data_IF_169692730533
#
_entry.id   IF_169692730533
#
_cell.length_a   1.000
_cell.length_b   1.000
_cell.length_c   1.000
_cell.angle_alpha   90.00
_cell.angle_beta   90.00
_cell.angle_gamma   90.00
#
_symmetry.space_group_name_H-M   'P 1'
#
loop_
_entity.id
_entity.type
_entity.pdbx_description
1 polymer ?
#
# COMPACT_ATOMS: atom_id res chain seq x y z
N UNK A 1 31.28 -4.85 -9.19
CA UNK A 1 30.30 -5.48 -10.64
C UNK A 1 29.03 -6.51 -10.48
N UNK A 2 28.14 -6.61 -10.80
CA UNK A 2 27.28 -7.51 -10.70
C UNK A 2 28.12 -9.16 -11.57
N UNK A 3 27.50 -9.89 -10.69
CA UNK A 3 28.01 -11.16 -11.39
C UNK A 3 27.25 -11.79 -12.53
N UNK A 4 25.80 -11.39 -12.73
CA UNK A 4 25.51 -11.40 -13.89
C UNK A 4 24.24 -10.12 -13.65
N UNK A 5 23.78 -10.57 -15.64
CA UNK A 5 22.63 -9.53 -15.48
C UNK A 5 21.45 -10.06 -16.05
N UNK A 6 20.44 -9.95 -15.93
CA UNK A 6 18.96 -10.28 -16.38
C UNK A 6 18.64 -9.70 -17.81
N UNK A 7 18.29 -10.20 -18.56
CA UNK A 7 18.26 -9.76 -20.18
C UNK A 7 16.87 -9.20 -20.23
N UNK A 8 16.56 -8.15 -20.52
CA UNK A 8 15.22 -7.60 -20.97
C UNK A 8 14.00 -8.97 -21.72
N UNK A 9 12.90 -9.35 -20.85
CA UNK A 9 12.45 -10.37 -21.19
C UNK A 9 12.81 -11.70 -20.92
N UNK A 10 13.85 -12.21 -20.22
CA UNK A 10 14.51 -13.36 -20.16
C UNK A 10 14.55 -13.53 -18.16
N UNK A 11 13.87 -14.65 -17.98
CA UNK A 11 14.27 -15.15 -16.57
C UNK A 11 15.87 -15.43 -16.26
N UNK A 12 16.37 -16.35 -17.32
CA UNK A 12 17.74 -16.93 -17.48
C UNK A 12 18.84 -15.49 -17.23
N UNK A 13 19.33 -15.58 -16.30
CA UNK A 13 20.62 -15.19 -15.80
C UNK A 13 21.84 -15.28 -16.51
N UNK A 14 22.66 -14.30 -16.90
CA UNK A 14 23.88 -14.32 -18.23
C UNK A 14 24.78 -14.09 -17.47
N UNK A 15 26.14 -14.87 -17.63
CA UNK A 15 26.95 -14.26 -16.85
C UNK A 15 27.82 -12.52 -17.57
N UNK A 16 28.23 -11.32 -15.95
CA UNK A 16 28.76 -10.73 -17.00
C UNK A 16 29.96 -10.26 -16.96
N UNK A 17 30.61 -11.32 -17.07
CA UNK A 17 32.45 -11.96 -16.48
C UNK A 17 33.06 -12.52 -17.80
N UNK A 18 33.82 -12.38 -18.59
CA UNK A 18 34.56 -13.35 -19.86
C UNK A 18 36.02 -14.16 -19.16
N UNK A 19 36.04 -13.97 -17.41
CA UNK A 19 37.47 -14.60 -16.99
C UNK A 19 37.19 -15.97 -16.66
N UNK A 20 38.48 -16.54 -16.27
CA UNK A 20 37.72 -18.47 -15.71
C UNK A 20 38.03 -18.29 -14.88
N UNK A 21 38.19 -17.52 -14.07
CA UNK A 21 38.34 -17.88 -12.41
C UNK A 21 36.87 -17.56 -12.20
N UNK A 22 36.20 -16.72 -13.22
CA UNK A 22 34.71 -16.12 -12.58
C UNK A 22 33.67 -17.49 -13.16
N UNK A 23 34.10 -18.48 -13.82
CA UNK A 23 33.22 -19.09 -14.89
C UNK A 23 32.94 -20.64 -13.23
N UNK A 24 33.76 -21.18 -12.61
CA UNK A 24 33.52 -21.44 -11.39
C UNK A 24 32.99 -21.42 -10.33
N UNK A 25 32.65 -19.87 -9.95
CA UNK A 25 32.24 -19.44 -9.54
C UNK A 25 30.53 -18.95 -9.39
N UNK A 26 30.74 -18.49 -10.81
CA UNK A 26 29.38 -18.46 -11.56
C UNK A 26 28.60 -19.70 -11.55
N UNK A 27 29.32 -20.80 -11.86
CA UNK A 27 28.07 -22.04 -11.73
C UNK A 27 28.22 -22.64 -10.92
N UNK A 28 28.75 -21.87 -9.45
CA UNK A 28 27.64 -22.04 -8.26
C UNK A 28 26.71 -21.65 -7.68
N UNK A 29 26.91 -20.24 -8.28
CA UNK A 29 25.52 -19.54 -7.90
C UNK A 29 24.17 -19.31 -9.25
N UNK A 30 24.75 -19.52 -10.41
CA UNK A 30 23.77 -19.82 -11.23
C UNK A 30 22.43 -20.45 -10.92
N UNK A 31 22.72 -21.95 -10.92
CA UNK A 31 21.03 -22.38 -9.87
C UNK A 31 20.79 -21.58 -8.56
N UNK A 32 21.67 -21.01 -7.86
CA UNK A 32 20.38 -20.06 -6.85
C UNK A 32 20.08 -19.02 -7.47
N UNK A 33 20.58 -18.18 -8.50
CA UNK A 33 19.85 -16.92 -8.76
C UNK A 33 18.50 -17.80 -9.59
N UNK A 34 18.55 -19.27 -10.32
CA UNK A 34 17.30 -19.42 -11.01
C UNK A 34 16.58 -19.70 -9.86
N UNK A 35 16.41 -20.33 -8.57
CA UNK A 35 15.84 -21.07 -7.45
C UNK A 35 14.60 -19.90 -7.08
N UNK A 36 13.26 -20.24 -7.40
CA UNK A 36 12.28 -19.21 -7.11
C UNK A 36 12.43 -19.14 -5.65
N UNK A 37 12.03 -18.06 -4.53
CA UNK A 37 11.93 -17.78 -3.46
C UNK A 37 10.81 -18.63 -2.68
N UNK A 38 9.96 -18.78 -3.41
CA UNK A 38 8.37 -20.03 -2.73
C UNK A 38 8.94 -21.07 -2.29
N UNK A 39 10.27 -21.75 -2.94
CA UNK A 39 11.16 -22.97 -2.64
C UNK A 39 11.94 -23.32 -1.71
N UNK A 40 12.44 -21.75 -1.82
CA UNK A 40 13.92 -21.42 -0.92
C UNK A 40 13.40 -22.57 0.70
N UNK A 41 12.04 -22.27 1.32
CA UNK A 41 11.98 -22.75 2.24
C UNK A 41 12.14 -24.39 2.70
N UNK A 42 11.97 -24.79 1.48
CA UNK A 42 12.86 -26.64 1.51
C UNK A 42 13.85 -26.57 1.99
N UNK A 43 15.08 -25.61 1.98
CA UNK A 43 16.09 -25.72 1.89
C UNK A 43 17.04 -24.49 2.73
N UNK A 44 16.44 -23.77 3.17
CA UNK A 44 16.83 -22.85 3.72
C UNK A 44 16.29 -22.11 4.55
N UNK A 45 16.25 -21.01 5.38
CA UNK A 45 15.84 -20.66 6.71
C UNK A 45 15.43 -19.25 5.78
N UNK A 46 14.09 -19.04 5.60
CA UNK A 46 13.74 -18.01 4.63
C UNK A 46 13.09 -16.68 6.05
N UNK A 47 13.55 -15.48 6.11
CA UNK A 47 12.87 -14.63 6.43
C UNK A 47 11.84 -13.43 5.61
N UNK A 48 10.88 -12.96 5.69
CA UNK A 48 10.35 -11.94 4.61
C UNK A 48 10.23 -10.38 5.65
N UNK A 49 10.28 -9.62 4.42
CA UNK A 49 10.72 -7.98 5.12
C UNK A 49 9.31 -7.70 3.73
N UNK A 50 8.82 -7.19 4.43
CA UNK A 50 7.53 -6.39 3.29
C UNK A 50 7.61 -5.09 3.82
N UNK A 51 7.56 -4.20 2.55
CA UNK A 51 7.36 -2.88 2.40
C UNK A 51 6.83 -2.37 1.65
N UNK A 52 6.71 -0.97 1.58
CA UNK A 52 6.27 -0.26 0.68
C UNK A 52 6.52 1.09 0.28
N UNK A 53 7.46 1.21 -0.68
CA UNK A 53 8.38 2.46 -1.60
C UNK A 53 7.72 4.02 -1.43
N UNK A 54 8.38 4.99 -0.56
CA UNK A 54 7.80 5.91 -1.02
C UNK A 54 7.57 7.13 -2.44
N UNK A 55 6.80 7.33 -3.17
CA UNK A 55 6.25 7.62 -4.22
C UNK A 55 7.32 8.93 -4.67
N UNK A 56 7.99 9.35 -5.61
CA UNK A 56 8.57 10.13 -6.23
C UNK A 56 7.71 11.75 -6.36
N UNK A 57 8.17 12.76 -5.68
CA UNK A 57 7.22 14.05 -5.79
C UNK A 57 8.42 15.33 -7.27
N UNK A 58 7.01 15.72 -7.87
CA UNK A 58 5.81 16.13 -8.09
C UNK A 58 4.67 14.54 -8.26
N UNK A 59 3.55 14.18 -8.08
CA UNK A 59 2.78 13.59 -8.80
C UNK A 59 2.48 13.68 -10.27
N UNK A 60 2.76 12.38 -10.93
CA UNK A 60 2.44 12.18 -12.37
C UNK A 60 1.14 13.18 -13.02
N UNK A 61 1.30 13.72 -13.41
CA UNK A 61 -0.09 15.06 -14.78
C UNK A 61 -1.20 13.88 -14.96
N UNK A 62 -0.42 12.71 -15.79
CA UNK A 62 -1.83 12.18 -16.23
C UNK A 62 -2.03 10.86 -15.20
N UNK A 63 -2.55 11.17 -14.29
CA UNK A 63 -2.50 10.31 -12.92
C UNK A 63 -4.13 9.94 -13.09
N UNK A 64 -5.25 10.10 -13.01
CA UNK A 64 -6.31 10.32 -13.04
C UNK A 64 -7.08 10.42 -14.42
N UNK A 65 -6.50 11.35 -15.39
CA UNK A 65 -6.94 11.27 -17.08
C UNK A 65 -5.79 11.23 -18.04
N UNK A 66 -5.80 10.47 -18.32
CA UNK A 66 -5.15 10.13 -20.04
C UNK A 66 -4.53 11.30 -20.57
N UNK A 67 -3.09 10.90 -20.76
CA UNK A 67 -2.59 11.85 -21.78
C UNK A 67 -3.24 12.22 -23.73
N UNK A 68 -2.38 13.01 -24.76
CA UNK A 68 -3.20 12.77 -25.59
C UNK A 68 -2.96 11.58 -26.29
N UNK A 69 -2.35 10.64 -26.03
CA UNK A 69 -2.16 9.13 -26.64
C UNK A 69 -3.06 8.38 -25.68
N UNK A 70 -3.91 8.32 -25.00
CA UNK A 70 -5.24 7.57 -23.99
C UNK A 70 -4.47 6.81 -23.13
N UNK A 71 -3.13 7.51 -22.57
CA UNK A 71 -2.28 6.32 -21.66
C UNK A 71 -2.23 7.01 -20.26
N UNK A 72 -2.21 6.63 -19.11
CA UNK A 72 -2.34 7.42 -17.83
C UNK A 72 -0.34 6.84 -17.68
N UNK A 73 -0.09 7.85 -17.03
CA UNK A 73 1.44 7.76 -15.90
C UNK A 73 0.97 6.78 -14.64
N UNK A 74 2.12 6.23 -14.61
CA UNK A 74 1.93 5.19 -13.63
C UNK A 74 2.94 5.91 -11.97
N UNK A 75 2.38 5.36 -10.82
CA UNK A 75 3.50 5.79 -9.69
C UNK A 75 4.80 5.81 -9.76
N UNK A 76 5.87 6.74 -9.81
CA UNK A 76 7.22 6.10 -9.69
C UNK A 76 7.84 6.42 -8.31
N UNK A 77 8.81 5.72 -8.24
CA UNK A 77 9.55 5.18 -6.56
C UNK A 77 10.92 5.48 -6.84
N UNK A 78 11.44 5.85 -7.86
CA UNK A 78 12.70 6.17 -8.42
C UNK A 78 14.09 6.11 -7.24
N UNK A 79 13.69 7.73 -6.74
CA UNK A 79 14.24 7.59 -5.21
C UNK A 79 14.57 7.16 -4.13
N UNK A 80 13.45 6.11 -3.73
CA UNK A 80 13.42 5.51 -3.04
C UNK A 80 13.55 3.83 -3.01
N UNK A 81 13.60 4.19 -4.25
CA UNK A 81 14.16 2.57 -4.65
C UNK A 81 15.76 2.54 -5.02
N UNK A 82 16.51 3.54 -5.58
CA UNK A 82 17.87 3.85 -5.38
C UNK A 82 18.42 3.81 -4.29
N UNK A 83 17.85 4.33 -3.17
CA UNK A 83 18.53 4.22 -1.83
C UNK A 83 18.02 3.20 -1.33
N UNK A 84 17.33 2.30 -1.50
CA UNK A 84 17.20 0.85 -0.89
C UNK A 84 17.93 0.14 -1.54
N UNK A 85 18.30 0.04 -3.11
CA UNK A 85 19.50 -0.79 -3.69
C UNK A 85 20.49 -0.78 -3.27
N UNK A 86 20.86 0.33 -3.13
CA UNK A 86 22.16 1.29 -2.99
C UNK A 86 22.73 0.48 -1.21
N UNK A 87 21.90 0.69 0.02
CA UNK A 87 21.75 -0.04 1.23
C UNK A 87 21.78 -1.30 1.17
N UNK A 88 21.20 -2.38 0.27
CA UNK A 88 21.22 -3.80 -0.22
C UNK A 88 22.94 -4.00 -0.66
N UNK A 89 23.14 -3.53 -1.75
CA UNK A 89 24.31 -3.46 -1.96
C UNK A 89 25.86 -3.04 -1.09
N UNK A 90 25.89 -2.22 -0.59
CA UNK A 90 26.68 -1.69 0.58
C UNK A 90 26.10 -2.92 2.15
N UNK A 91 25.34 -3.28 1.97
CA UNK A 91 25.02 -4.03 3.46
C UNK A 91 25.89 -5.62 2.70
N UNK A 92 25.76 -6.20 1.31
CA UNK A 92 26.09 -7.38 1.01
C UNK A 92 27.62 -7.52 0.56
N UNK A 93 28.50 -8.74 0.12
CA UNK A 93 29.55 -9.19 0.06
C UNK A 93 29.73 -8.60 -1.81
N UNK A 94 28.63 -9.36 -2.34
CA UNK A 94 28.88 -9.12 -3.31
C UNK A 94 27.62 -9.12 -4.25
N UNK A 95 27.27 -8.31 -5.36
CA UNK A 95 25.87 -8.18 -6.09
C UNK A 95 25.52 -9.41 -6.71
N UNK A 96 24.88 -9.94 -6.23
CA UNK A 96 24.64 -11.41 -7.78
C UNK A 96 24.06 -10.98 -9.20
N UNK A 97 22.89 -10.50 -8.78
CA UNK A 97 22.33 -9.68 -9.63
C UNK A 97 21.67 -8.02 -9.57
N UNK A 98 22.07 -7.35 -10.00
CA UNK A 98 22.29 -5.64 -10.12
C UNK A 98 20.82 -5.62 -10.03
N UNK A 99 19.85 -5.05 -8.59
CA UNK A 99 18.69 -4.10 -7.95
C UNK A 99 17.47 -5.89 -7.65
N UNK A 100 18.08 -6.86 -7.73
CA UNK A 100 17.52 -8.39 -7.74
C UNK A 100 17.89 -9.29 -6.57
N UNK A 101 19.42 -9.58 -6.36
CA UNK A 101 20.32 -10.59 -6.00
C UNK A 101 21.11 -10.02 -5.36
N UNK A 102 21.74 -10.05 -4.08
CA UNK A 102 22.24 -9.97 -3.19
C UNK A 102 22.99 -11.03 -2.50
N UNK A 103 24.22 -11.31 -2.15
CA UNK A 103 25.11 -12.42 -1.30
C UNK A 103 25.49 -11.67 0.22
N UNK A 104 25.85 -11.92 1.41
CA UNK A 104 26.64 -11.82 2.24
C UNK A 104 27.16 -12.78 3.18
N UNK A 105 28.53 -12.91 2.54
CA UNK A 105 28.95 -14.22 3.27
C UNK A 105 29.07 -14.04 4.48
N UNK A 106 29.23 -15.13 5.68
CA UNK A 106 28.82 -15.35 7.17
C UNK A 106 30.36 -15.78 7.32
N UNK A 107 31.78 -15.33 8.06
CA UNK A 107 32.98 -15.12 8.61
C UNK A 107 33.11 -15.48 10.28
N UNK A 108 33.59 -17.04 10.74
CA UNK A 108 33.40 -17.25 12.01
C UNK A 108 34.52 -16.42 12.85
N UNK A 109 35.53 -15.91 11.91
CA UNK A 109 36.90 -15.20 12.32
C UNK A 109 37.32 -14.45 11.25
N UNK A 110 37.76 -13.58 10.81
CA UNK A 110 38.07 -12.81 9.84
C UNK A 110 39.83 -13.32 9.05
N UNK A 111 40.22 -14.33 9.08
CA UNK A 111 41.03 -14.57 8.63
C UNK A 111 41.18 -15.68 8.13
N UNK A 112 39.99 -16.55 8.36
CA UNK A 112 39.32 -17.99 7.74
C UNK A 112 38.42 -17.37 6.71
N UNK A 113 38.36 -18.99 5.93
CA UNK A 113 37.29 -18.56 4.83
C UNK A 113 35.85 -18.81 5.36
N UNK A 114 34.71 -18.30 4.48
CA UNK A 114 33.25 -17.77 4.75
C UNK A 114 32.80 -19.17 6.02
N UNK A 115 32.35 -19.53 7.00
CA UNK A 115 31.83 -20.47 7.43
C UNK A 115 30.26 -20.84 6.90
N UNK A 116 29.55 -19.55 6.20
CA UNK A 116 28.04 -19.61 5.56
C UNK A 116 28.07 -18.67 4.95
N UNK A 117 26.97 -18.46 4.31
CA UNK A 117 26.23 -17.39 3.73
C UNK A 117 24.74 -17.23 3.83
N UNK A 118 24.18 -15.82 3.38
CA UNK A 118 22.59 -15.84 3.18
C UNK A 118 22.18 -15.04 1.99
N UNK A 119 21.73 -15.22 1.16
CA UNK A 119 21.02 -14.54 0.05
C UNK A 119 20.10 -13.34 0.28
N UNK A 120 20.04 -12.27 -0.21
CA UNK A 120 19.13 -11.33 -0.63
C UNK A 120 18.30 -11.11 -1.65
N UNK A 121 17.02 -11.58 -1.63
CA UNK A 121 16.23 -11.65 -3.18
C UNK A 121 15.06 -10.29 -2.63
N UNK A 122 15.10 -9.54 -4.05
CA UNK A 122 13.93 -8.69 -3.85
C UNK A 122 13.14 -9.09 -4.42
N UNK A 123 11.98 -9.09 -4.51
CA UNK A 123 11.07 -9.58 -4.71
C UNK A 123 9.97 -8.19 -5.38
N UNK A 124 9.03 -8.50 -6.13
CA UNK A 124 7.84 -7.98 -6.17
C UNK A 124 7.94 -6.46 -7.36
N UNK A 125 7.17 -6.03 -7.85
CA UNK A 125 7.42 -4.75 -8.50
C UNK A 125 7.29 -2.99 -7.76
N UNK A 126 8.08 -2.60 -7.73
CA UNK A 126 7.36 -1.22 -6.78
C UNK A 126 6.00 -0.50 -7.30
N UNK A 127 5.35 -0.24 -6.09
CA UNK A 127 6.05 0.17 -4.90
C UNK A 127 5.81 -0.63 -3.89
N UNK A 128 5.07 -1.87 -3.77
CA UNK A 128 5.38 -2.72 -3.14
C UNK A 128 6.28 -4.28 -3.60
N UNK A 129 7.42 -3.88 -2.33
CA UNK A 129 8.57 -4.98 -2.59
C UNK A 129 8.88 -5.57 -1.46
N UNK A 130 9.28 -7.20 -1.28
CA UNK A 130 9.62 -8.04 -0.42
C UNK A 130 10.87 -8.34 -0.56
N UNK A 131 11.69 -8.22 0.52
CA UNK A 131 13.00 -8.66 0.16
C UNK A 131 12.69 -9.62 1.53
N UNK A 132 13.50 -10.79 0.36
CA UNK A 132 13.46 -12.92 1.54
C UNK A 132 15.57 -12.76 1.29
N UNK A 133 15.14 -12.65 2.61
CA UNK A 133 16.50 -13.05 3.38
C UNK A 133 16.56 -14.44 3.69
N UNK A 134 17.62 -15.53 3.26
CA UNK A 134 17.72 -16.82 2.87
C UNK A 134 18.88 -17.65 3.57
N UNK A 135 18.84 -17.90 4.44
CA UNK A 135 20.26 -18.28 5.49
C UNK A 135 20.31 -19.96 4.76
N UNK A 136 21.24 -20.52 4.86
CA UNK A 136 21.94 -21.52 4.76
C UNK A 136 21.52 -22.54 5.93
N UNK A 137 21.01 -23.79 5.78
CA UNK A 137 20.86 -24.98 7.32
C UNK A 137 22.47 -24.55 7.71
N UNK A 138 22.02 -24.89 8.83
CA UNK A 138 23.29 -24.95 9.98
C UNK A 138 23.90 -23.64 10.44
N UNK A 139 22.46 -22.22 10.15
CA UNK A 139 23.39 -21.05 10.61
C UNK A 139 22.52 -20.56 11.73
N UNK A 140 22.63 -20.03 12.68
CA UNK A 140 22.13 -20.31 14.59
C UNK A 140 21.06 -18.91 14.11
N UNK A 141 19.99 -19.26 14.87
CA UNK A 141 18.58 -19.05 15.35
C UNK A 141 18.83 -17.42 15.52
N UNK A 142 19.75 -17.27 16.61
CA UNK A 142 19.58 -15.65 17.14
C UNK A 142 20.55 -14.92 16.19
N UNK A 143 21.16 -15.73 15.60
CA UNK A 143 21.99 -14.80 14.39
C UNK A 143 21.35 -14.12 13.12
N UNK A 144 20.36 -15.54 12.82
CA UNK A 144 19.34 -15.38 12.10
C UNK A 144 18.51 -13.96 12.38
N UNK A 145 18.16 -14.00 13.62
CA UNK A 145 16.90 -13.39 14.07
C UNK A 145 18.02 -11.33 13.64
N UNK A 146 18.99 -11.60 14.60
CA UNK A 146 19.96 -9.90 15.08
C UNK A 146 20.38 -9.82 13.37
N UNK A 147 20.88 -10.45 12.64
CA UNK A 147 21.27 -9.69 11.44
C UNK A 147 19.46 -9.55 10.34
N UNK A 148 18.51 -9.91 11.06
CA UNK A 148 16.90 -9.46 9.93
C UNK A 148 16.86 -8.26 10.87
N UNK A 149 16.46 -8.01 12.13
CA UNK A 149 16.44 -6.78 12.96
C UNK A 149 17.13 -5.58 12.02
N UNK A 150 18.18 -5.97 12.50
CA UNK A 150 19.92 -4.92 12.14
C UNK A 150 19.51 -4.47 10.45
N UNK A 151 18.63 -5.03 9.41
CA UNK A 151 18.46 -4.68 8.28
C UNK A 151 17.58 -4.12 8.51
N UNK A 152 16.47 -4.50 8.87
CA UNK A 152 15.00 -3.77 9.18
C UNK A 152 15.30 -2.37 9.63
N UNK A 153 15.92 -1.98 10.32
CA UNK A 153 16.86 -0.74 11.39
C UNK A 153 17.11 0.54 10.31
N UNK A 154 18.01 -0.66 9.76
CA UNK A 154 18.76 0.19 8.48
C UNK A 154 17.85 0.82 7.64
N UNK A 155 16.99 -0.11 7.13
CA UNK A 155 15.55 0.31 6.24
C UNK A 155 14.78 1.31 6.37
N UNK A 156 14.70 1.18 7.76
CA UNK A 156 13.50 1.80 8.23
C UNK A 156 14.21 3.44 8.42
N UNK A 157 15.38 3.66 8.79
CA UNK A 157 16.09 4.59 8.87
C UNK A 157 16.64 5.38 7.58
N UNK A 158 16.35 4.29 6.32
CA UNK A 158 16.93 5.24 4.82
C UNK A 158 15.92 6.39 4.49
N UNK A 159 16.37 7.96 4.29
CA UNK A 159 15.81 8.56 3.88
C UNK A 159 16.28 9.14 2.63
N UNK A 160 15.81 9.92 1.77
CA UNK A 160 16.23 10.76 0.50
C UNK A 160 16.04 12.22 0.69
N UNK A 161 16.85 13.00 0.38
CA UNK A 161 16.39 14.93 0.09
C UNK A 161 15.58 15.20 -0.56
N UNK A 162 14.51 15.33 -0.05
CA UNK A 162 13.07 16.19 -0.87
C UNK A 162 12.91 17.80 -0.99
N UNK A 163 12.95 17.82 -2.33
CA UNK A 163 12.38 19.66 -2.46
C UNK A 163 11.60 19.84 -2.18
N UNK A 164 11.24 21.16 -1.59
CA UNK A 164 9.90 21.48 -0.92
C UNK A 164 9.53 22.33 -2.43
N UNK A 165 7.95 21.47 -2.25
CA UNK A 165 7.40 22.28 -3.51
C UNK A 165 6.97 23.78 -3.09
N UNK A 166 6.98 24.60 -3.75
CA UNK A 166 6.19 26.07 -3.27
C UNK A 166 4.94 25.76 -3.25
N UNK A 167 4.25 24.67 -3.61
CA UNK A 167 2.64 25.18 -3.78
C UNK A 167 2.21 24.17 -2.41
N UNK A 168 2.91 23.43 -1.77
CA UNK A 168 2.87 22.36 -0.33
C UNK A 168 2.85 23.47 0.89
N UNK A 169 1.73 23.61 1.45
CA UNK A 169 1.86 24.09 2.38
C UNK A 169 2.42 23.68 3.61
N UNK A 170 3.84 24.12 4.06
CA UNK A 170 3.97 23.23 5.28
C UNK A 170 2.49 23.13 6.53
N UNK A 171 2.55 21.76 7.14
CA UNK A 171 1.75 21.86 7.73
C UNK A 171 1.39 22.32 8.62
N UNK A 172 0.36 23.45 8.48
CA UNK A 172 -0.46 24.27 9.11
C UNK A 172 -1.11 23.24 9.75
N UNK A 173 -0.75 23.12 10.91
CA UNK A 173 -1.39 23.02 12.00
C UNK A 173 -3.13 23.33 12.20
N UNK A 174 -3.80 23.04 11.64
CA UNK A 174 -5.53 23.76 11.24
C UNK A 174 -5.96 22.95 12.52
N UNK A 175 -6.25 24.04 12.68
CA UNK A 175 -6.97 23.69 14.52
C UNK A 175 -8.54 23.46 13.69
N UNK A 176 -8.55 22.06 14.18
CA UNK A 176 -9.60 21.42 14.13
C UNK A 176 -11.18 21.92 14.80
N UNK A 177 -12.44 22.53 14.02
CA UNK A 177 -13.32 23.13 14.08
C UNK A 177 -14.13 21.60 15.00
N UNK A 178 -13.93 21.63 16.64
CA UNK A 178 -14.57 20.84 17.59
C UNK A 178 -15.73 20.07 16.89
N UNK A 179 -15.49 18.94 16.19
CA UNK A 179 -16.63 18.05 15.95
C UNK A 179 -17.27 17.72 17.29
N UNK A 180 -18.68 18.25 17.78
CA UNK A 180 -19.07 17.43 18.75
C UNK A 180 -20.24 16.22 18.40
N UNK A 181 -18.61 15.51 18.64
CA UNK A 181 -19.35 14.11 18.60
C UNK A 181 -20.12 13.63 20.54
N UNK A 182 -21.58 13.29 20.38
CA UNK A 182 -22.09 13.56 21.18
C UNK A 182 -22.22 11.44 21.91
N UNK A 183 -20.81 11.18 22.29
CA UNK A 183 -21.53 9.62 22.77
C UNK A 183 -19.66 9.26 23.32
N UNK A 184 -20.16 8.98 25.08
CA UNK A 184 -19.17 8.37 25.36
C UNK A 184 -17.66 9.51 25.75
N UNK A 185 -18.35 9.98 27.12
CA UNK A 185 -17.40 10.82 27.89
C UNK A 185 -16.99 10.09 29.32
N UNK A 186 -16.22 9.16 29.56
CA UNK A 186 -15.89 9.63 31.01
C UNK A 186 -14.38 8.65 31.35
N UNK A 187 -13.86 9.93 31.99
CA UNK A 187 -12.34 9.76 32.17
C UNK A 187 -11.54 10.41 31.27
N UNK A 188 -11.18 11.70 31.43
CA UNK A 188 -10.46 12.10 30.96
C UNK A 188 -10.85 14.20 31.80
N UNK A 189 -11.14 14.19 32.74
CA UNK A 189 -11.48 15.41 33.49
C UNK A 189 -10.40 15.27 34.74
N UNK A 190 -9.04 15.50 34.78
CA UNK A 190 -8.09 15.44 35.99
C UNK A 190 -6.48 15.95 35.80
N UNK A 191 -5.90 16.04 34.42
CA UNK A 191 -4.89 16.36 34.16
C UNK A 191 -4.67 17.49 33.20
N UNK A 192 -5.90 18.74 33.63
CA UNK A 192 -5.44 19.96 33.26
C UNK A 192 -5.56 21.43 33.63
N UNK A 193 -5.05 21.29 35.38
CA UNK A 193 -5.14 22.30 35.82
C UNK A 193 -3.63 22.41 36.19
N UNK A 194 -1.90 21.75 35.55
CA UNK A 194 -0.98 22.03 36.43
C UNK A 194 0.37 23.02 35.21
N UNK A 195 -0.50 23.45 33.98
CA UNK A 195 0.57 23.89 32.67
C UNK A 195 -0.19 24.93 32.63
N UNK A 196 -0.28 26.24 33.57
CA UNK A 196 -0.22 27.64 33.41
C UNK A 196 0.85 28.06 34.06
N UNK A 197 2.05 28.51 33.42
CA UNK A 197 2.87 29.38 34.52
C UNK A 197 4.24 29.67 33.71
N UNK A 198 4.18 30.11 32.25
CA UNK A 198 6.03 30.46 32.07
C UNK A 198 5.33 32.02 30.87
N UNK A 199 6.35 32.66 31.24
CA UNK A 199 5.85 34.73 30.87
C UNK A 199 6.11 34.62 29.34
N UNK A 200 5.04 35.35 28.66
CA UNK A 200 5.34 36.11 27.44
C UNK A 200 6.33 36.82 27.16
N UNK A 201 7.23 36.95 26.14
CA UNK A 201 7.64 37.97 25.97
C UNK A 201 7.59 37.49 24.35
N UNK A 202 7.59 39.39 24.28
CA UNK A 202 6.93 39.63 22.38
C UNK A 202 8.34 39.33 21.58
N UNK A 203 7.63 39.07 20.07
CA UNK A 203 8.44 39.26 19.40
C UNK A 203 8.96 41.24 18.72
N UNK A 204 10.23 41.30 18.73
CA UNK A 204 10.55 42.79 17.85
C UNK A 204 10.63 41.81 16.95
N UNK A 205 10.08 43.25 15.80
CA UNK A 205 10.05 42.89 14.13
C UNK A 205 10.99 43.55 13.86
N UNK A 206 12.16 42.70 13.12
CA UNK A 206 13.06 42.65 12.00
C UNK A 206 13.03 42.60 10.75
N UNK A 207 13.48 43.37 9.83
CA UNK A 207 12.81 43.75 8.37
C UNK A 207 13.30 42.40 6.78
N UNK A 208 13.30 42.65 6.01
CA UNK A 208 13.32 41.28 4.92
C UNK A 208 14.72 41.83 4.12
N UNK A 209 16.15 41.24 4.41
CA UNK A 209 16.63 41.15 3.65
C UNK A 209 17.39 39.28 4.18
N UNK A 210 17.31 38.59 2.59
CA UNK A 210 18.71 37.29 3.54
C UNK A 210 17.63 36.28 3.71
N UNK A 211 17.12 35.72 2.56
CA UNK A 211 16.33 34.17 2.90
C UNK A 211 16.97 33.28 3.18
N UNK A 212 17.44 32.73 4.23
CA UNK A 212 18.21 31.39 4.16
C UNK A 212 18.28 30.28 2.96
N UNK A 213 19.37 29.65 2.44
CA UNK A 213 18.99 28.27 1.94
C UNK A 213 18.09 27.45 1.73
N UNK A 214 17.08 27.21 0.90
CA UNK A 214 15.86 26.71 1.04
C UNK A 214 16.38 25.16 1.54
N UNK A 215 15.99 24.94 3.40
CA UNK A 215 16.67 23.69 3.87
C UNK A 215 15.81 22.07 2.84
N UNK A 216 16.31 21.40 2.56
CA UNK A 216 15.56 20.08 1.97
C UNK A 216 15.12 19.38 3.04
N UNK A 217 14.31 18.68 2.65
CA UNK A 217 13.57 18.16 4.16
C UNK A 217 14.23 16.77 4.15
N UNK A 218 14.67 15.57 4.62
CA UNK A 218 14.66 14.10 4.47
C UNK A 218 13.34 13.32 4.49
N UNK A 219 12.83 12.35 3.47
CA UNK A 219 12.04 11.67 3.72
C UNK A 219 12.29 10.85 3.64
N UNK A 220 11.76 9.83 4.58
CA UNK A 220 11.57 8.24 4.68
C UNK A 220 11.63 7.77 3.23
N UNK A 221 12.49 6.68 2.92
CA UNK A 221 11.93 6.23 1.58
C UNK A 221 11.10 5.08 1.90
N UNK A 222 10.85 4.12 2.82
CA UNK A 222 9.51 2.94 2.66
C UNK A 222 9.03 3.45 4.14
N UNK A 223 7.66 1.87 3.87
CA UNK A 223 7.38 2.35 4.96
C UNK A 223 7.62 0.44 5.46
N UNK A 224 7.68 0.10 6.50
CA UNK A 224 7.82 -1.58 6.72
C UNK A 224 6.62 -1.70 7.43
N UNK A 225 6.43 -3.40 6.33
CA UNK A 225 5.19 -3.40 6.90
C UNK A 225 4.88 -4.96 7.79
N UNK A 226 4.25 -5.14 8.35
CA UNK A 226 4.27 -6.13 9.26
C UNK A 226 2.99 -7.29 8.38
N UNK A 227 2.63 -6.95 7.90
CA UNK A 227 1.66 -7.99 6.93
C UNK A 227 2.15 -8.13 5.79
N UNK A 228 1.80 -9.30 5.00
CA UNK A 228 2.12 -9.95 3.39
C UNK A 228 1.59 -9.27 2.46
N UNK A 229 1.48 -7.73 2.61
CA UNK A 229 0.63 -6.60 1.38
C UNK A 229 0.51 -7.15 0.04
N UNK A 230 1.11 -8.06 -0.33
CA UNK A 230 1.45 -8.46 -1.76
C UNK A 230 0.63 -9.76 -2.11
N UNK A 231 0.63 -10.33 -0.89
CA UNK A 231 -0.45 -12.14 -1.09
C UNK A 231 -2.18 -11.48 -0.89
N UNK A 232 -2.35 -10.23 -0.43
CA UNK A 232 -3.90 -9.99 0.04
C UNK A 232 -4.29 -8.39 -0.54
N UNK A 233 -3.43 -8.51 -1.65
CA UNK A 233 -3.41 -6.85 -1.97
C UNK A 233 -4.57 -6.86 -3.39
N UNK A 234 -5.67 -6.47 -3.59
CA UNK A 234 -6.79 -6.65 -4.56
C UNK A 234 -6.25 -5.74 -6.09
N UNK A 235 -5.87 -6.04 -6.87
CA UNK A 235 -5.05 -5.43 -7.81
C UNK A 235 -6.19 -5.36 -9.43
N UNK A 236 -6.18 -4.51 -9.58
CA UNK A 236 -7.22 -4.17 -11.08
C UNK A 236 -6.25 -4.18 -11.75
N UNK A 237 -5.83 -4.75 -13.02
CA UNK A 237 -5.13 -4.50 -14.22
C UNK A 237 -5.57 -3.09 -15.17
N UNK A 238 -7.05 -3.85 -15.51
CA UNK A 238 -8.09 -2.72 -16.47
C UNK A 238 -9.34 -2.40 -15.49
N UNK A 239 -10.47 -1.76 -16.06
CA UNK A 239 -10.99 -1.05 -15.75
C UNK A 239 -12.29 -2.27 -15.38
N UNK A 240 -13.14 -2.81 -14.55
CA UNK A 240 -14.21 -3.72 -14.47
C UNK A 240 -15.36 -3.62 -15.43
N UNK A 241 -15.48 -4.15 -16.30
CA UNK A 241 -16.74 -3.78 -16.80
C UNK A 241 -17.98 -4.09 -16.11
N UNK A 242 -18.18 -4.73 -15.12
CA UNK A 242 -19.33 -4.72 -14.16
C UNK A 242 -18.70 -4.36 -12.71
N UNK A 243 -19.49 -3.50 -12.27
CA UNK A 243 -19.37 -2.87 -10.68
C UNK A 243 -20.09 -3.55 -9.88
N UNK A 244 -21.19 -4.52 -9.95
CA UNK A 244 -21.76 -5.80 -9.26
C UNK A 244 -21.26 -7.01 -8.78
N UNK A 245 -20.65 -7.17 -9.64
CA UNK A 245 -19.86 -8.48 -9.96
C UNK A 245 -18.93 -8.68 -8.42
N UNK A 246 -18.84 -9.39 -7.23
CA UNK A 246 -18.12 -9.90 -6.30
C UNK A 246 -18.90 -11.28 -6.65
N UNK A 247 -18.23 -12.27 -7.53
CA UNK A 247 -18.54 -13.61 -7.74
C UNK A 247 -18.01 -14.77 -6.92
N UNK A 248 -19.02 -15.07 -6.37
CA UNK A 248 -18.40 -16.16 -5.32
C UNK A 248 -18.32 -17.58 -5.78
N UNK A 249 -17.48 -18.37 -5.21
CA UNK A 249 -17.19 -19.83 -6.16
C UNK A 249 -18.53 -20.48 -6.07
N UNK A 250 -19.26 -20.13 -5.21
CA UNK A 250 -20.77 -21.35 -4.89
C UNK A 250 -21.61 -21.08 -6.26
N UNK A 251 -21.11 -19.72 -7.31
CA UNK A 251 -21.97 -19.28 -7.94
C UNK A 251 -23.50 -18.69 -7.45
N UNK A 252 -22.73 -17.97 -6.06
CA UNK A 252 -24.12 -17.44 -5.77
C UNK A 252 -23.54 -15.68 -6.35
N UNK A 253 -24.56 -14.90 -6.74
CA UNK A 253 -24.87 -13.47 -7.22
C UNK A 253 -25.68 -13.23 -5.54
N UNK A 254 -25.34 -12.09 -5.13
CA UNK A 254 -26.10 -11.52 -4.15
C UNK A 254 -27.54 -11.59 -5.86
N UNK A 255 -28.68 -12.12 -5.32
CA UNK A 255 -29.96 -12.09 -6.27
C UNK A 255 -30.43 -10.58 -6.90
N UNK A 256 -29.36 -10.62 -8.18
CA UNK A 256 -30.24 -9.30 -9.01
C UNK A 256 -30.63 -10.47 -9.99
N UNK A 257 -32.23 -10.22 -10.04
CA UNK A 257 -33.33 -10.93 -10.86
C UNK A 257 -32.74 -10.91 -12.24
N UNK A 258 -32.35 -11.98 -12.88
CA UNK A 258 -32.24 -11.74 -14.62
C UNK A 258 -30.99 -11.24 -15.51
N UNK A 259 -29.73 -12.13 -14.80
CA UNK A 259 -28.55 -12.15 -15.94
C UNK A 259 -27.68 -13.46 -16.18
N UNK A 260 -28.04 -14.36 -16.37
CA UNK A 260 -27.09 -15.15 -16.35
C UNK A 260 -26.39 -15.11 -17.96
N UNK A 261 -25.46 -14.65 -17.75
CA UNK A 261 -24.14 -14.47 -18.93
C UNK A 261 -23.05 -14.67 -18.09
N UNK A 262 -22.51 -16.01 -18.42
CA UNK A 262 -21.47 -16.37 -18.32
C UNK A 262 -19.88 -15.71 -18.90
N UNK A 263 -19.47 -14.94 -18.46
CA UNK A 263 -18.40 -13.99 -18.94
C UNK A 263 -17.35 -14.81 -17.84
N UNK A 264 -16.25 -16.01 -18.22
CA UNK A 264 -15.14 -16.41 -17.27
C UNK A 264 -14.07 -15.70 -18.17
N UNK A 265 -13.69 -14.47 -17.05
CA UNK A 265 -12.48 -13.75 -17.06
C UNK A 265 -11.72 -14.41 -16.76
N UNK A 266 -10.48 -15.08 -17.07
CA UNK A 266 -9.44 -15.50 -16.63
C UNK A 266 -8.50 -15.16 -15.89
N UNK A 267 -9.07 -13.92 -15.21
CA UNK A 267 -7.73 -12.80 -14.53
C UNK A 267 -8.72 -12.78 -12.73
N UNK A 268 -10.20 -13.41 -12.98
CA UNK A 268 -10.92 -12.95 -11.52
C UNK A 268 -10.60 -14.00 -10.55
N UNK A 269 -10.04 -14.94 -10.32
CA UNK A 269 -10.08 -16.04 -9.66
C UNK A 269 -8.79 -15.79 -8.34
N UNK A 270 -8.05 -14.31 -8.23
CA UNK A 270 -7.53 -14.21 -6.96
C UNK A 270 -8.25 -13.04 -6.85
N UNK A 271 -8.91 -12.12 -7.23
CA UNK A 271 -9.67 -10.68 -6.84
C UNK A 271 -11.11 -11.90 -6.11
N UNK A 272 -11.68 -12.70 -6.38
CA UNK A 272 -13.00 -12.98 -6.08
C UNK A 272 -12.77 -14.11 -5.22
N UNK A 273 -11.49 -14.87 -4.73
CA UNK A 273 -10.64 -15.44 -3.35
C UNK A 273 -10.61 -14.59 -2.82
N UNK A 274 -9.81 -13.25 -2.62
CA UNK A 274 -9.54 -12.41 -1.48
C UNK A 274 -10.89 -11.35 -1.39
N UNK A 275 -11.72 -11.35 -2.17
CA UNK A 275 -12.90 -10.30 -1.84
C UNK A 275 -13.97 -11.95 -0.62
N UNK A 276 -13.51 -12.53 -0.57
CA UNK A 276 -14.14 -12.98 0.89
C UNK A 276 -13.66 -12.94 1.71
N UNK A 277 -12.69 -12.98 2.04
CA UNK A 277 -12.08 -12.78 3.32
C UNK A 277 -11.33 -11.23 3.66
N UNK A 278 -11.99 -10.40 2.79
CA UNK A 278 -11.94 -8.93 3.06
C UNK A 278 -13.22 -8.11 3.44
N UNK A 279 -13.23 -7.39 4.46
CA UNK A 279 -14.28 -6.42 4.34
C UNK A 279 -14.13 -5.43 3.27
N UNK A 280 -15.19 -5.58 2.74
CA UNK A 280 -15.61 -4.22 1.51
C UNK A 280 -16.59 -3.26 1.36
N UNK A 281 -16.44 -2.28 1.30
CA UNK A 281 -17.15 -0.91 0.79
C UNK A 281 -16.87 -0.44 -0.55
N UNK A 282 -17.60 -0.42 -1.61
CA UNK A 282 -17.96 0.32 -2.91
C UNK A 282 -18.60 1.78 -2.95
N UNK A 283 -18.65 3.25 -3.00
CA UNK A 283 -19.15 3.94 -3.56
C UNK A 283 -18.85 4.72 -5.13
N UNK A 284 -20.22 4.67 -5.31
CA UNK A 284 -20.36 5.21 -6.88
C UNK A 284 -21.02 6.58 -6.54
N UNK A 285 -20.81 7.83 -7.15
CA UNK A 285 -21.13 8.48 -7.42
C UNK A 285 -20.80 9.25 -8.58
N UNK A 286 -22.80 9.41 -9.24
CA UNK A 286 -22.89 10.17 -10.32
C UNK A 286 -22.99 11.39 -10.27
N UNK A 287 -21.85 12.30 -11.56
CA UNK A 287 -21.78 13.40 -11.59
C UNK A 287 -22.49 14.33 -12.40
N UNK A 288 -23.50 15.30 -12.34
CA UNK A 288 -24.32 16.25 -12.75
C UNK A 288 -24.04 16.85 -14.06
N UNK A 289 -24.49 16.10 -14.99
CA UNK A 289 -24.02 17.06 -16.36
C UNK A 289 -23.92 18.16 -17.09
N UNK A 290 -22.12 18.09 -17.49
CA UNK A 290 -21.97 19.19 -18.46
C UNK A 290 -20.69 18.64 -18.81
N UNK A 291 -21.14 18.29 -20.33
CA UNK A 291 -19.66 17.69 -20.76
C UNK A 291 -18.54 18.80 -21.15
N UNK A 292 -17.20 17.34 -21.31
CA UNK A 292 -15.53 18.39 -21.43
C UNK A 292 -15.24 18.51 -20.01
N UNK A 293 -15.40 19.84 -19.52
CA UNK A 293 -15.39 20.60 -18.14
C UNK A 293 -15.46 19.65 -16.95
N UNK A 294 -16.38 18.68 -17.34
CA UNK A 294 -16.86 17.30 -15.59
C UNK A 294 -15.63 16.70 -15.57
N UNK A 295 -14.77 15.87 -17.04
CA UNK A 295 -13.43 14.97 -16.90
C UNK A 295 -12.53 15.67 -15.68
N UNK A 296 -11.96 16.65 -16.41
CA UNK A 296 -11.02 17.41 -15.51
C UNK A 296 -11.37 17.98 -14.24
N UNK A 297 -12.86 18.52 -13.97
CA UNK A 297 -13.25 18.37 -12.22
C UNK A 297 -12.89 17.02 -11.81
N UNK A 298 -13.78 16.27 -12.87
CA UNK A 298 -13.25 15.08 -11.32
C UNK A 298 -12.15 14.32 -11.23
N UNK A 299 -11.08 14.71 -12.15
CA UNK A 299 -9.91 14.39 -12.12
C UNK A 299 -9.38 15.39 -11.27
N UNK A 300 -9.26 16.44 -10.79
CA UNK A 300 -9.42 17.45 -9.85
C UNK A 300 -10.06 16.72 -8.56
N UNK A 301 -11.36 16.47 -8.40
CA UNK A 301 -11.63 15.48 -7.16
C UNK A 301 -10.49 14.93 -6.54
N UNK A 302 -10.27 14.03 -7.83
CA UNK A 302 -9.72 12.75 -7.42
C UNK A 302 -8.10 12.94 -7.29
N UNK A 303 -7.36 14.08 -7.44
CA UNK A 303 -6.19 14.33 -7.26
C UNK A 303 -6.68 15.38 -5.62
N UNK A 304 -7.89 15.26 -5.76
CA UNK A 304 -8.08 16.14 -3.99
C UNK A 304 -7.89 14.60 -3.48
N UNK A 305 -8.77 13.86 -3.10
CA UNK A 305 -8.69 12.79 -2.05
C UNK A 305 -7.62 12.15 -2.47
N UNK A 306 -6.81 12.11 -3.20
CA UNK A 306 -5.45 11.64 -4.07
C UNK A 306 -4.36 12.12 -2.31
N UNK A 307 -4.48 13.01 -2.52
CA UNK A 307 -3.77 14.17 -1.68
C UNK A 307 -4.46 14.01 -0.05
N UNK A 308 -5.51 14.23 0.31
CA UNK A 308 -5.93 13.88 1.42
C UNK A 308 -5.61 12.26 2.56
N UNK A 309 -5.80 11.23 1.41
CA UNK A 309 -5.14 9.82 1.46
C UNK A 309 -4.15 9.77 2.00
N UNK A 310 -2.72 10.60 1.39
CA UNK A 310 -1.29 10.55 1.34
C UNK A 310 -0.85 11.22 2.95
N UNK A 311 -1.92 12.42 3.16
CA UNK A 311 -1.89 13.22 4.36
C UNK A 311 -2.05 12.35 5.90
N UNK A 312 -3.24 11.71 5.01
CA UNK A 312 -3.62 10.24 6.56
C UNK A 312 -2.28 9.29 6.52
N UNK A 313 -1.32 9.31 5.86
CA UNK A 313 -0.33 8.27 6.01
C UNK A 313 -0.65 6.97 5.05
N UNK A 314 -1.64 7.00 4.28
CA UNK A 314 -1.76 5.99 2.92
C UNK A 314 -0.38 6.39 1.96
N UNK A 315 -0.25 5.07 1.66
CA UNK A 315 0.80 4.54 0.18
C UNK A 315 0.40 4.14 -0.42
N UNK A 316 1.36 4.79 -1.97
CA UNK A 316 0.42 3.93 -2.84
C UNK A 316 0.98 2.51 -2.99
N UNK A 317 0.30 1.83 -3.62
CA UNK A 317 0.93 -0.01 -3.35
C UNK A 317 0.82 -0.05 -5.11
N UNK A 318 0.15 0.41 -5.71
CA UNK A 318 0.07 -0.34 -6.89
C UNK A 318 -0.92 1.19 -7.97
N UNK A 319 -0.27 1.01 -9.37
CA UNK A 319 -0.83 1.80 -10.32
C UNK A 319 -0.73 1.07 -11.93
N UNK A 320 -2.53 1.25 -12.34
CA UNK A 320 -2.28 0.57 -13.83
C UNK A 320 -3.43 1.30 -14.18
N UNK A 321 -3.56 1.88 -15.80
CA UNK A 321 -4.83 2.35 -16.34
C UNK A 321 -5.45 3.19 -15.57
N UNK A 322 -4.96 4.43 -14.64
CA UNK A 322 -5.40 5.26 -13.94
C UNK A 322 -5.96 4.79 -12.69
N UNK A 323 -6.09 3.97 -12.44
CA UNK A 323 -6.69 2.70 -11.17
C UNK A 323 -5.49 3.54 -10.32
N UNK A 324 -5.55 3.51 -9.21
CA UNK A 324 -4.61 3.94 -8.12
C UNK A 324 -5.16 2.98 -7.12
N UNK A 325 -4.15 2.44 -6.54
CA UNK A 325 -3.90 2.00 -5.38
C UNK A 325 -3.42 1.88 -3.89
N UNK A 326 -4.02 2.44 -2.65
CA UNK A 326 -3.37 2.36 -1.52
C UNK A 326 -3.36 1.85 -0.90
N UNK A 327 -2.57 1.55 0.34
CA UNK A 327 -2.39 1.09 1.49
C UNK A 327 -2.12 1.71 2.98
N UNK A 328 -2.46 1.42 3.97
CA UNK A 328 -2.23 2.22 5.16
C UNK A 328 -2.62 0.57 6.26
N UNK A 329 -1.52 0.70 7.17
CA UNK A 329 -1.29 -0.51 8.10
C UNK A 329 -1.68 0.09 9.33
N UNK A 330 -2.59 -0.39 10.22
CA UNK A 330 -2.99 0.43 11.40
C UNK A 330 -2.99 -0.74 12.68
N UNK A 331 -2.73 -0.22 13.78
CA UNK A 331 -2.29 -0.97 14.91
C UNK A 331 -4.08 -1.31 15.50
N UNK A 332 -4.27 -2.51 15.97
CA UNK A 332 -5.58 -3.28 16.74
C UNK A 332 -5.19 -3.60 17.74
N UNK A 333 -5.72 -3.15 18.88
CA UNK A 333 -5.66 -3.98 19.96
C UNK A 333 -6.77 -4.73 20.85
N UNK A 334 -7.00 -5.35 21.26
CA UNK A 334 -8.13 -6.34 21.57
C UNK A 334 -8.86 -5.64 22.93
N UNK A 335 -10.34 -5.62 22.36
CA UNK A 335 -11.51 -5.09 23.14
C UNK A 335 -10.95 -5.27 25.04
N UNK A 336 -11.35 -3.97 25.49
CA UNK A 336 -11.52 -4.13 27.11
C UNK A 336 -12.54 -4.41 27.86
N UNK A 337 -13.91 -4.51 27.17
CA UNK A 337 -14.76 -4.93 27.88
C UNK A 337 -15.90 -6.14 27.85
N UNK A 338 -15.10 -6.78 26.37
CA UNK A 338 -15.96 -8.35 26.16
C UNK A 338 -15.47 -9.51 26.99
N UNK A 339 -16.09 -9.90 27.91
CA UNK A 339 -15.88 -11.65 28.80
C UNK A 339 -14.66 -11.26 30.12
N UNK A 340 -14.21 -10.32 30.17
CA UNK A 340 -13.55 -10.47 31.39
C UNK A 340 -14.34 -10.36 32.73
N UNK A 341 -15.74 -9.95 32.64
CA UNK A 341 -16.97 -11.12 33.76
C UNK A 341 -17.48 -12.29 33.82
N UNK A 342 -16.73 -13.31 32.66
CA UNK A 342 -17.20 -14.77 32.40
C UNK A 342 -16.36 -15.43 33.09
N UNK A 343 -15.17 -15.21 33.84
CA UNK A 343 -14.00 -16.01 33.81
C UNK A 343 -13.73 -15.84 35.26
N UNK A 344 -14.14 -15.34 35.97
CA UNK A 344 -13.56 -14.94 37.24
C UNK A 344 -13.55 -15.75 38.30
N UNK A 345 -14.18 -17.55 38.00
CA UNK A 345 -14.11 -18.64 38.59
C UNK A 345 -13.04 -19.25 38.03
N UNK A 346 -12.12 -19.59 37.62
CA UNK A 346 -11.09 -20.50 38.19
C UNK A 346 -10.05 -20.45 36.96
N UNK A 347 -9.11 -20.50 37.60
CA UNK A 347 -7.25 -20.13 36.96
C UNK A 347 -6.45 -19.34 36.54
N UNK A 348 -5.53 -18.96 37.89
CA UNK A 348 -4.73 -17.55 37.83
C UNK A 348 -4.02 -17.53 35.79
N UNK A 349 -3.60 -18.92 35.85
CA UNK A 349 -2.49 -18.89 34.64
C UNK A 349 -3.29 -18.25 33.50
N UNK A 350 -4.74 -18.73 32.71
CA UNK A 350 -5.73 -18.76 31.57
C UNK A 350 -5.33 -16.82 31.72
N UNK A 351 -5.65 -15.63 33.08
CA UNK A 351 -5.83 -14.54 33.48
C UNK A 351 -4.41 -13.82 32.74
N UNK A 352 -3.15 -14.18 32.90
CA UNK A 352 -2.45 -14.09 32.68
C UNK A 352 -1.42 -13.90 30.99
N UNK A 353 -2.27 -14.86 30.31
CA UNK A 353 -2.19 -15.10 29.05
C UNK A 353 -3.10 -14.24 28.42
N UNK A 354 -4.59 -13.82 28.81
CA UNK A 354 -5.72 -13.38 28.28
C UNK A 354 -5.09 -11.83 28.41
N UNK A 355 -4.37 -10.97 29.32
CA UNK A 355 -3.89 -10.15 29.72
C UNK A 355 -2.72 -9.39 28.70
N UNK A 356 -2.29 -10.74 28.58
CA UNK A 356 -1.06 -10.71 27.30
C UNK A 356 -1.49 -10.72 25.94
N UNK A 357 -2.81 -11.34 25.78
CA UNK A 357 -3.18 -11.27 24.63
C UNK A 357 -3.55 -10.34 24.38
N UNK A 358 -4.55 -9.22 24.85
CA UNK A 358 -5.30 -8.21 24.99
C UNK A 358 -4.65 -7.19 25.15
N UNK A 359 -3.14 -7.29 25.42
CA UNK A 359 -2.12 -6.12 25.33
C UNK A 359 -1.57 -6.27 23.72
N UNK A 360 -1.69 -7.28 23.28
CA UNK A 360 -1.17 -7.43 22.05
C UNK A 360 -1.43 -6.52 20.90
N UNK A 361 -0.55 -6.05 19.83
CA UNK A 361 -1.03 -5.25 18.71
C UNK A 361 -1.00 -5.86 17.83
N UNK A 362 -2.12 -6.06 16.88
CA UNK A 362 -2.14 -6.44 15.72
C UNK A 362 -2.12 -5.38 14.67
N UNK A 363 -1.90 -5.83 13.49
CA UNK A 363 -1.43 -4.93 12.49
C UNK A 363 -3.09 -5.38 11.69
N UNK A 364 -3.22 -4.23 11.42
CA UNK A 364 -4.71 -4.62 10.17
C UNK A 364 -4.31 -3.13 9.25
N UNK A 365 -4.25 -4.38 7.47
CA UNK A 365 -4.66 -3.64 6.73
C UNK A 365 -5.54 -2.85 5.86
N UNK A 366 -5.95 -1.84 5.60
CA UNK A 366 -6.66 -0.72 4.86
C UNK A 366 -6.07 -0.52 3.57
N UNK A 367 -6.89 -1.13 2.40
CA UNK A 367 -6.23 -1.00 1.12
C UNK A 367 -7.36 0.18 0.36
N UNK A 368 -7.40 1.03 -0.29
CA UNK A 368 -7.96 2.28 -0.83
C UNK A 368 -7.72 2.33 -2.50
N UNK A 369 -8.99 2.33 -2.98
CA UNK A 369 -8.82 2.37 -4.54
C UNK A 369 -9.61 3.19 -5.34
N UNK A 370 -8.99 4.11 -5.64
CA UNK A 370 -9.84 4.98 -6.63
C UNK A 370 -9.69 4.46 -8.21
N UNK A 371 -10.65 4.45 -8.95
CA UNK A 371 -11.05 4.56 -10.69
C UNK A 371 -10.74 5.72 -10.83
N UNK A 372 -10.32 5.85 -12.40
CA UNK A 372 -10.03 6.81 -13.36
C UNK A 372 -11.93 7.26 -13.24
N UNK A 373 -11.92 8.50 -13.75
CA UNK A 373 -13.60 9.26 -14.86
C UNK A 373 -13.93 8.05 -15.45
N UNK A 374 -15.21 7.40 -14.89
CA UNK A 374 -15.70 6.18 -16.04
C UNK A 374 -17.17 6.67 -16.45
N UNK A 375 -17.40 6.54 -17.88
CA UNK A 375 -18.85 7.03 -18.25
C UNK A 375 -19.69 5.42 -18.02
N UNK A 376 -20.53 5.55 -17.69
CA UNK A 376 -21.87 4.10 -18.36
C UNK A 376 -22.03 4.18 -19.24
N UNK A 377 -22.21 3.52 -19.96
CA UNK A 377 -22.49 3.22 -21.17
C UNK A 377 -24.41 2.40 -20.95
N UNK A 378 -25.21 3.42 -21.25
CA UNK A 378 -26.61 3.16 -21.00
C UNK A 378 -27.22 2.13 -22.26
N UNK A 379 -26.83 0.64 -22.25
CA UNK A 379 -27.32 0.01 -23.03
C UNK A 379 -28.32 -1.27 -22.19
N UNK A 380 -29.42 -0.70 -21.56
CA UNK A 380 -30.85 -1.22 -21.38
C UNK A 380 -31.64 -1.22 -22.19
N UNK A 381 -31.56 -1.42 -23.53
CA UNK A 381 -32.48 -2.11 -24.53
C UNK A 381 -31.86 -3.32 -24.68
N UNK A 382 -32.99 -4.45 -24.33
CA UNK A 382 -33.16 -5.70 -24.87
C UNK A 382 -33.65 -5.20 -25.42
N UNK A 383 -33.37 -5.07 -26.79
CA UNK A 383 -34.30 -4.80 -28.20
C UNK A 383 -34.25 -6.48 -28.78
N UNK A 384 -35.27 -6.97 -28.27
CA UNK A 384 -35.85 -7.94 -29.27
C UNK A 384 -37.01 -7.27 -29.84
N UNK A 385 -36.32 -7.11 -31.54
CA UNK A 385 -37.74 -6.82 -32.49
C UNK A 385 -36.55 -7.74 -33.75
N UNK A 386 -37.46 -8.69 -34.44
CA UNK A 386 -37.11 -9.14 -35.52
C UNK A 386 -37.84 -8.50 -36.54
N UNK A 387 -37.31 -7.87 -37.56
CA UNK A 387 -38.38 -6.81 -38.54
C UNK A 387 -36.79 -6.54 -39.58
N UNK A 388 -37.98 -6.75 -40.54
CA UNK A 388 -37.19 -6.73 -41.89
C UNK A 388 -36.93 -5.27 -42.08
N UNK A 389 -36.11 -4.88 -43.47
CA UNK A 389 -34.96 -4.05 -44.10
C UNK A 389 -35.55 -3.14 -44.04
N UNK A 390 -34.72 -1.75 -43.36
CA UNK A 390 -34.50 -0.64 -44.81
C UNK A 390 -32.68 0.11 -43.87
N UNK A 391 -32.40 0.63 -45.25
CA UNK A 391 -31.29 1.59 -44.91
C UNK A 391 -31.61 2.73 -44.24
N UNK A 392 -31.26 3.16 -43.18
CA UNK A 392 -31.26 4.30 -42.34
C UNK A 392 -30.20 4.42 -41.84
N UNK A 393 -28.70 5.63 -42.15
CA UNK A 393 -27.75 6.04 -41.59
C UNK A 393 -27.53 6.73 -40.10
N UNK A 394 -28.06 6.11 -39.50
CA UNK A 394 -28.39 6.55 -38.30
C UNK A 394 -27.15 6.99 -37.29
N UNK A 395 -26.64 8.33 -37.28
CA UNK A 395 -25.50 9.05 -36.90
C UNK A 395 -25.48 8.57 -35.44
N UNK A 396 -24.32 7.53 -34.92
CA UNK A 396 -24.13 7.38 -33.56
C UNK A 396 -24.20 8.41 -32.62
N UNK A 397 -25.71 8.55 -32.17
CA UNK A 397 -25.89 9.48 -30.95
C UNK A 397 -24.62 8.88 -30.06
N UNK A 398 -23.87 10.21 -29.39
CA UNK A 398 -23.10 10.06 -28.34
C UNK A 398 -23.88 9.53 -27.17
N UNK A 399 -23.85 8.21 -26.79
CA UNK A 399 -25.01 8.08 -25.41
C UNK A 399 -24.32 8.74 -24.58
N UNK A 400 -25.86 9.30 -24.07
CA UNK A 400 -26.13 10.18 -22.70
C UNK A 400 -25.43 9.26 -21.29
N UNK A 401 -24.74 8.74 -21.34
CA UNK A 401 -23.56 8.16 -20.35
C UNK A 401 -23.24 8.97 -18.83
N UNK A 402 -23.60 8.66 -18.25
CA UNK A 402 -23.87 9.36 -16.53
C UNK A 402 -22.40 9.38 -16.50
N UNK A 403 -21.45 10.30 -16.10
CA UNK A 403 -20.17 10.03 -15.72
C UNK A 403 -19.65 9.77 -14.09
N UNK A 404 -19.12 8.98 -13.75
CA UNK A 404 -19.24 8.05 -12.34
C UNK A 404 -17.62 8.80 -11.63
N UNK A 405 -17.92 8.93 -10.53
CA UNK A 405 -16.76 8.58 -9.53
C UNK A 405 -16.84 7.47 -8.99
N UNK A 406 -15.60 6.51 -8.53
CA UNK A 406 -16.06 5.24 -8.14
C UNK A 406 -14.37 4.74 -7.69
N UNK A 407 -14.98 4.36 -5.94
CA UNK A 407 -14.20 4.60 -5.24
C UNK A 407 -14.04 2.97 -4.32
N UNK A 408 -13.64 1.89 -4.01
CA UNK A 408 -13.34 1.10 -2.55
C UNK A 408 -12.72 1.47 -1.55
N UNK A 409 -13.10 0.65 -0.78
CA UNK A 409 -11.68 0.26 0.73
C UNK A 409 -12.12 -1.35 1.22
N UNK A 410 -10.96 -1.81 1.09
CA UNK A 410 -11.18 -3.50 1.58
C UNK A 410 -10.08 -3.63 2.44
N UNK A 411 -10.59 -4.27 3.70
CA UNK A 411 -10.03 -4.00 4.81
C UNK A 411 -9.67 -5.61 5.59
N UNK A 412 -8.22 -6.04 5.68
CA UNK A 412 -8.43 -7.35 6.66
C UNK A 412 -9.01 -6.92 7.86
N UNK A 413 -10.25 -7.99 7.95
CA UNK A 413 -10.63 -8.54 9.09
C UNK A 413 -9.82 -8.77 10.25
N UNK A 414 -9.77 -8.04 11.46
CA UNK A 414 -9.14 -8.06 12.87
C UNK A 414 -9.98 -8.33 14.07
N UNK A 415 -9.75 -8.62 15.14
CA UNK A 415 -10.29 -8.32 15.67
C UNK A 415 -9.93 -7.44 16.67
N UNK A 416 -10.78 -6.28 17.80
CA UNK A 416 -10.47 -5.46 18.69
C UNK A 416 -11.11 -3.99 17.96
N UNK A 417 -10.09 -2.95 18.10
CA UNK A 417 -10.05 -1.43 18.56
C UNK A 417 -8.94 -1.01 17.80
N UNK A 418 -9.22 0.25 16.41
CA UNK A 418 -7.75 0.55 16.38
C UNK A 418 -7.50 1.58 17.60
N UNK A 419 -5.94 1.33 17.56
CA UNK A 419 -5.44 2.44 18.74
C UNK A 419 -4.25 2.81 17.99
N UNK A 420 -3.35 3.52 18.68
CA UNK A 420 -2.03 4.88 18.12
C UNK A 420 -2.35 5.46 16.63
N UNK A 421 -3.81 6.00 16.89
CA UNK A 421 -3.58 6.89 15.79
C UNK A 421 -2.85 8.01 15.72
N UNK A 422 -2.45 9.02 14.28
CA UNK A 422 -1.72 10.10 14.58
C UNK A 422 -3.16 10.70 14.23
N UNK A 423 -2.74 12.41 14.82
CA UNK A 423 -3.84 13.25 14.47
C UNK A 423 -4.69 13.22 13.22
N UNK A 424 -4.04 12.87 12.29
CA UNK A 424 -4.29 13.24 10.65
C UNK A 424 -5.55 11.80 10.85
N UNK A 425 -5.49 10.99 11.10
CA UNK A 425 -6.36 9.72 11.26
C UNK A 425 -7.10 9.05 12.87
N UNK A 426 -7.40 10.61 13.35
CA UNK A 426 -8.03 10.52 14.92
C UNK A 426 -9.23 9.76 14.58
N UNK A 427 -10.23 9.89 13.76
CA UNK A 427 -11.30 9.46 13.55
C UNK A 427 -11.42 8.14 13.42
N UNK A 428 -10.12 7.65 13.23
CA UNK A 428 -10.16 5.90 12.83
C UNK A 428 -9.70 5.28 14.70
N UNK A 429 -9.73 5.81 15.51
CA UNK A 429 -9.06 5.57 16.79
C UNK A 429 -10.16 4.66 17.86
N UNK A 430 -10.37 3.60 18.21
CA UNK A 430 -11.20 3.07 19.30
C UNK A 430 -12.53 2.55 18.28
N UNK A 431 -12.12 2.30 16.61
CA UNK A 431 -13.00 1.65 15.68
C UNK A 431 -13.14 0.04 15.11
N UNK A 432 -13.86 -0.76 15.22
CA UNK A 432 -13.45 -1.61 14.62
C UNK A 432 -13.72 -1.96 13.23
N UNK A 433 -12.70 -2.70 12.70
CA UNK A 433 -12.62 -2.76 11.27
C UNK A 433 -13.34 -2.80 10.56
N UNK A 434 -14.54 -3.30 10.17
CA UNK A 434 -15.86 -2.98 9.60
C UNK A 434 -16.73 -1.59 9.60
N UNK A 435 -15.91 -0.67 10.68
CA UNK A 435 -16.41 0.52 10.43
C UNK A 435 -15.36 1.67 10.06
N UNK A 436 -14.15 1.36 9.70
CA UNK A 436 -13.47 2.58 9.16
C UNK A 436 -13.49 2.70 8.05
N UNK A 437 -14.05 1.77 7.26
CA UNK A 437 -15.02 2.78 5.69
C UNK A 437 -15.93 3.80 5.96
N UNK A 438 -16.81 3.13 6.56
CA UNK A 438 -17.97 4.41 6.85
C UNK A 438 -17.41 5.61 7.58
N UNK A 439 -16.69 5.62 8.45
CA UNK A 439 -15.73 6.98 8.80
C UNK A 439 -15.29 7.67 7.85
N UNK A 440 -14.24 6.72 7.27
CA UNK A 440 -13.57 7.24 5.78
C UNK A 440 -14.26 8.04 4.89
N UNK A 441 -15.95 7.38 4.69
CA UNK A 441 -16.79 7.74 3.49
C UNK A 441 -17.40 9.30 4.47
N UNK A 442 -17.43 9.38 5.34
CA UNK A 442 -18.49 10.83 6.21
C UNK A 442 -17.13 11.83 5.79
N UNK A 443 -15.71 11.99 6.45
CA UNK A 443 -15.00 12.65 6.22
C UNK A 443 -15.01 13.61 4.78
N UNK A 444 -15.52 12.10 3.71
CA UNK A 444 -14.98 12.85 2.33
C UNK A 444 -16.23 13.32 2.03
N UNK A 445 -17.52 12.97 2.47
CA UNK A 445 -18.73 13.77 1.78
C UNK A 445 -18.66 15.55 2.40
N UNK A 446 -17.59 16.26 3.23
CA UNK A 446 -17.54 17.20 3.30
C UNK A 446 -16.78 18.26 2.42
N UNK A 447 -15.64 17.30 1.59
CA UNK A 447 -15.62 17.50 0.18
C UNK A 447 -15.59 17.87 -1.13
N UNK A 448 -17.05 17.45 -0.96
CA UNK A 448 -18.16 17.00 -1.99
C UNK A 448 -18.81 18.25 -2.01
N UNK A 449 -19.48 18.68 -0.73
CA UNK A 449 -19.85 20.20 -0.67
C UNK A 449 -19.22 21.47 -1.01
#
# INVERSE_FOLDING_TARGET
>A
MPVFYLPANSSIPVLSASDSTCLQFAQFWKPICLLEPSVWKKWLHTHRIGLVLQHDRPLPRHLHVPNSSGRFQVIQCRQAAAALYSLLKDWSTFVLIENHSYVKLIYGDAEKPPTSFYIIRVTSKPPCVVINVAFLSGTPGYLRYKTVQQLKDHIAQLTFPQRPSAKEPSVRKVTCVKFRSTAYKSHQQQRQEQLQQQPKQQPQQLSPTQQPPRKWSDVNCCVLLQKPIEKILIRYERMPSDFGTVVFPDGTTPLAPGSQTKSRTAGGGLLTTLSRYLHHRRWVWAAQSGADVEEEAIARVLATITKMRLQEGFSFAHSTAGIINMVLEVQMKGETDCDAKRFEDGMDECHLEYEKWKNSLRPCVIQYVMFPPHTTSSNSKESGSEGDGTDEVEALEEGDGELQIITECWIEPQHGLVVNCPPERDYMELLPYYKLADVEHKKRKDCYA
#
